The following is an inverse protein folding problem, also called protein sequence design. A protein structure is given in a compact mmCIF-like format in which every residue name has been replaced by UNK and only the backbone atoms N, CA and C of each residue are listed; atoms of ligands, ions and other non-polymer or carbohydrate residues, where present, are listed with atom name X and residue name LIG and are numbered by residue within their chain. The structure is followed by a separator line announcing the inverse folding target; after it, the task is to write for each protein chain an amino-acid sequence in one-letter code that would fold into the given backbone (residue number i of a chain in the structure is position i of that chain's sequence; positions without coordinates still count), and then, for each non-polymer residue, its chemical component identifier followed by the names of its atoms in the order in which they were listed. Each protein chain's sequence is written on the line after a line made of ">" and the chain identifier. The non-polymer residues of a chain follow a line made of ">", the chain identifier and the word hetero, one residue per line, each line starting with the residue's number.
data_IF_180725244385
#
_entry.id   IF_180725244385
#
_cell.length_a   1.000
_cell.length_b   1.000
_cell.length_c   1.000
_cell.angle_alpha   90.00
_cell.angle_beta   90.00
_cell.angle_gamma   90.00
#
_symmetry.space_group_name_H-M   'P 1'
#
loop_
_entity.id
_entity.type
_entity.pdbx_description
1 polymer ?
#
# COMPACT_ATOMS: atom_id res chain seq x y z
N UNK A 1 8.30 23.18 -15.87
CA UNK A 1 7.56 22.15 -14.94
C UNK A 1 7.84 20.42 -16.39
N UNK A 2 8.86 19.58 -15.47
CA UNK A 2 8.41 18.23 -16.19
C UNK A 2 7.17 17.71 -15.91
N UNK A 3 7.46 16.58 -17.38
CA UNK A 3 5.89 15.93 -17.42
C UNK A 3 6.13 14.92 -16.64
N UNK A 4 4.99 14.55 -15.65
CA UNK A 4 5.07 13.27 -14.84
C UNK A 4 4.63 12.15 -16.29
N UNK A 5 5.28 11.38 -16.91
CA UNK A 5 4.88 10.61 -17.78
C UNK A 5 4.27 9.58 -17.10
N UNK A 6 4.92 8.72 -16.15
CA UNK A 6 4.45 7.71 -15.19
C UNK A 6 3.17 8.17 -14.81
N UNK A 7 2.83 8.84 -14.19
CA UNK A 7 1.30 9.84 -14.02
C UNK A 7 0.66 9.65 -14.71
N UNK A 8 0.70 9.88 -16.73
CA UNK A 8 -0.07 10.11 -17.47
C UNK A 8 -0.52 8.29 -17.79
N UNK A 9 0.25 7.51 -17.39
CA UNK A 9 0.50 5.80 -18.15
C UNK A 9 -0.54 5.22 -16.79
N UNK A 10 -0.24 5.74 -15.49
CA UNK A 10 -1.38 5.40 -14.62
C UNK A 10 -2.77 6.09 -14.46
N UNK A 11 -2.84 6.94 -15.23
CA UNK A 11 -4.65 7.44 -15.05
C UNK A 11 -4.90 7.29 -16.52
N UNK A 12 -4.09 6.59 -17.28
CA UNK A 12 -4.93 5.83 -18.66
C UNK A 12 -4.98 4.21 -18.12
N UNK A 13 -4.72 3.82 -17.42
CA UNK A 13 -4.81 2.58 -16.71
C UNK A 13 -6.24 2.21 -15.91
N UNK A 14 -6.26 3.47 -15.14
CA UNK A 14 -7.32 3.71 -14.10
C UNK A 14 -8.58 4.14 -15.15
N UNK A 15 -8.15 4.80 -16.00
CA UNK A 15 -9.71 4.94 -16.90
C UNK A 15 -10.23 3.85 -17.84
N UNK A 16 -8.77 2.88 -18.23
CA UNK A 16 -9.42 2.01 -18.77
C UNK A 16 -9.86 1.10 -17.89
N UNK A 17 -10.25 0.87 -16.74
CA UNK A 17 -10.52 0.19 -15.68
C UNK A 17 -11.85 0.56 -15.07
N UNK A 18 -11.68 1.67 -14.71
CA UNK A 18 -12.90 2.54 -13.79
C UNK A 18 -14.14 2.77 -15.06
N UNK A 19 -13.35 3.70 -15.81
CA UNK A 19 -14.70 4.43 -16.82
C UNK A 19 -14.87 3.17 -17.85
N UNK A 20 -13.97 3.32 -18.34
CA UNK A 20 -14.54 2.10 -19.39
C UNK A 20 -15.09 0.36 -19.23
N UNK A 21 -14.44 0.14 -17.94
CA UNK A 21 -14.97 -1.37 -17.65
C UNK A 21 -14.05 -2.35 -18.34
N UNK A 22 -12.79 -1.99 -19.07
CA UNK A 22 -11.98 -3.04 -19.55
C UNK A 22 -11.17 -4.37 -17.95
N UNK A 23 -11.45 -5.23 -17.96
CA UNK A 23 -10.84 -5.80 -17.23
C UNK A 23 -9.42 -6.15 -16.92
N UNK A 24 -8.69 -6.04 -16.13
CA UNK A 24 -7.47 -5.53 -15.66
C UNK A 24 -6.56 -6.46 -16.63
N UNK A 25 -6.96 -8.04 -16.54
CA UNK A 25 -6.04 -8.98 -17.16
C UNK A 25 -6.29 -8.75 -18.39
N UNK A 26 -7.28 -8.25 -19.10
CA UNK A 26 -7.39 -7.81 -20.38
C UNK A 26 -6.66 -6.59 -20.84
N UNK A 27 -6.06 -5.35 -20.43
CA UNK A 27 -5.34 -4.44 -20.51
C UNK A 27 -3.87 -4.68 -20.92
N UNK A 28 -3.93 -4.42 -22.10
CA UNK A 28 -2.49 -4.31 -22.85
C UNK A 28 -2.12 -3.01 -22.94
N UNK A 29 -0.58 -3.55 -22.83
CA UNK A 29 0.41 -2.23 -23.30
C UNK A 29 0.20 -1.62 -24.31
N UNK A 30 -0.33 -2.45 -25.34
CA UNK A 30 -1.02 -1.34 -26.54
C UNK A 30 -1.87 -0.42 -26.12
N UNK A 31 -3.07 -1.11 -25.82
CA UNK A 31 -4.28 -0.34 -25.25
C UNK A 31 -3.73 0.92 -24.33
N UNK A 32 -2.73 0.77 -23.06
CA UNK A 32 -2.24 1.62 -22.52
C UNK A 32 -1.60 3.19 -22.99
N UNK A 33 -0.26 2.65 -23.83
CA UNK A 33 0.23 3.26 -25.28
C UNK A 33 -0.85 4.53 -26.25
N UNK A 34 -2.03 4.06 -26.48
CA UNK A 34 -2.58 4.96 -27.44
C UNK A 34 -3.69 5.63 -26.62
N UNK A 35 -4.04 5.22 -25.67
CA UNK A 35 -4.94 6.09 -24.50
C UNK A 35 -3.91 6.99 -23.82
N UNK A 36 -2.70 6.62 -23.28
CA UNK A 36 -2.08 8.10 -23.14
C UNK A 36 -0.83 8.68 -24.27
N UNK A 37 -0.91 8.04 -25.18
CA UNK A 37 0.11 9.27 -26.28
C UNK A 37 1.61 8.78 -25.95
N UNK A 38 1.90 8.16 -25.26
CA UNK A 38 3.19 7.71 -24.59
C UNK A 38 3.50 6.59 -25.77
N UNK A 39 5.39 6.44 -25.71
CA UNK A 39 5.97 6.11 -26.71
C UNK A 39 5.99 4.62 -26.27
N UNK A 40 6.12 3.73 -26.95
CA UNK A 40 6.14 1.99 -26.14
C UNK A 40 7.97 2.21 -25.42
N UNK A 41 8.97 2.72 -26.03
CA UNK A 41 9.96 3.02 -25.64
C UNK A 41 10.06 3.95 -24.17
N UNK A 42 9.22 5.27 -24.07
CA UNK A 42 8.91 5.73 -22.93
C UNK A 42 8.41 5.00 -22.05
N UNK A 43 7.49 4.02 -22.04
CA UNK A 43 6.32 3.22 -21.26
C UNK A 43 7.76 2.39 -20.28
N UNK A 44 8.43 1.68 -21.26
CA UNK A 44 9.46 0.81 -20.78
C UNK A 44 10.69 1.48 -19.97
N UNK A 45 10.65 2.75 -20.29
CA UNK A 45 11.68 3.47 -19.19
C UNK A 45 10.86 3.75 -17.79
N UNK A 46 9.79 3.78 -17.69
CA UNK A 46 9.32 3.71 -16.27
C UNK A 46 8.47 2.28 -15.72
N UNK A 47 8.47 1.60 -16.48
CA UNK A 47 7.70 0.36 -16.33
C UNK A 47 8.21 -0.82 -16.98
N UNK A 48 8.65 -1.83 -16.16
CA UNK A 48 9.10 -3.47 -16.43
C UNK A 48 7.74 -3.79 -17.06
N UNK A 49 6.77 -3.82 -16.82
CA UNK A 49 5.74 -4.44 -17.37
C UNK A 49 4.19 -3.59 -16.95
N UNK A 50 3.53 -4.59 -17.19
CA UNK A 50 1.93 -4.39 -16.71
C UNK A 50 2.03 -4.53 -15.23
N UNK A 51 2.69 -5.57 -14.41
CA UNK A 51 2.07 -5.82 -13.17
C UNK A 51 3.32 -4.98 -12.37
N UNK A 52 4.17 -4.01 -12.80
CA UNK A 52 4.99 -3.32 -12.19
C UNK A 52 4.04 -2.06 -12.44
N UNK A 53 3.59 -1.41 -13.32
CA UNK A 53 2.28 -0.42 -13.22
C UNK A 53 1.51 -0.44 -12.08
N UNK A 54 0.92 -1.90 -11.93
CA UNK A 54 -0.18 -2.01 -10.80
C UNK A 54 0.31 -1.80 -9.83
N UNK A 55 1.56 -2.15 -9.54
CA UNK A 55 2.28 -1.79 -8.25
C UNK A 55 2.15 -0.35 -8.35
N UNK A 56 2.85 0.10 -9.14
CA UNK A 56 3.04 1.77 -9.32
C UNK A 56 1.77 2.34 -9.14
N UNK A 57 0.73 2.20 -9.60
CA UNK A 57 -0.40 2.59 -9.21
C UNK A 57 -0.70 2.47 -7.86
N UNK A 58 -0.47 1.22 -6.83
CA UNK A 58 -0.44 0.94 -5.53
C UNK A 58 0.08 2.45 -4.53
N UNK A 59 1.63 2.31 -5.11
CA UNK A 59 2.34 3.01 -4.50
C UNK A 59 2.08 4.63 -4.37
N UNK A 60 1.70 4.95 -5.55
CA UNK A 60 1.56 6.38 -6.11
C UNK A 60 0.02 7.29 -5.67
N UNK A 61 -0.84 6.23 -5.61
CA UNK A 61 -2.06 6.93 -6.03
C UNK A 61 -3.08 5.66 -4.40
N UNK A 62 -2.43 4.91 -3.95
CA UNK A 62 -3.17 4.16 -2.70
C UNK A 62 -2.32 4.59 -1.90
N UNK A 63 -1.01 4.09 -1.48
CA UNK A 63 0.05 4.48 -0.33
C UNK A 63 0.61 5.59 -0.01
N UNK A 64 1.22 6.48 -0.53
CA UNK A 64 1.86 7.40 -0.99
C UNK A 64 2.08 8.18 0.89
N UNK A 65 1.14 8.39 1.59
CA UNK A 65 1.51 8.65 2.78
C UNK A 65 1.92 7.91 3.66
N UNK A 66 2.17 6.31 3.42
CA UNK A 66 3.28 5.17 3.99
C UNK A 66 4.61 5.66 3.34
N UNK A 67 4.90 6.32 2.14
CA UNK A 67 6.38 6.69 1.61
C UNK A 67 7.04 7.62 2.20
N UNK A 68 8.06 7.25 2.85
CA UNK A 68 9.04 8.14 3.51
C UNK A 68 9.21 8.01 4.96
N UNK A 69 10.44 9.55 5.92
CA UNK A 69 10.49 8.70 7.22
C UNK A 69 9.29 9.71 7.44
N UNK A 70 8.10 8.81 8.68
CA UNK A 70 7.29 9.69 9.51
C UNK A 70 7.47 10.46 10.66
N UNK A 71 8.01 11.79 10.45
CA UNK A 71 7.63 12.68 12.00
C UNK A 71 6.06 13.05 11.94
N UNK A 72 5.84 12.34 13.34
CA UNK A 72 4.53 12.83 13.67
C UNK A 72 3.38 12.02 12.82
N UNK A 73 4.07 10.92 12.37
CA UNK A 73 2.82 10.07 12.01
C UNK A 73 1.69 9.21 12.33
N UNK A 74 0.70 9.58 12.11
CA UNK A 74 -0.76 8.79 12.72
C UNK A 74 -1.12 7.89 11.91
N UNK A 75 -0.35 6.47 12.45
CA UNK A 75 -0.84 5.28 11.52
C UNK A 75 -2.35 5.14 11.15
N UNK A 76 -3.23 4.83 12.37
CA UNK A 76 -4.60 4.88 11.81
C UNK A 76 -5.06 5.81 11.17
N UNK A 77 -4.75 7.33 10.84
CA UNK A 77 -5.58 8.35 10.10
C UNK A 77 -4.73 8.22 8.38
N UNK A 78 -3.66 7.91 8.40
CA UNK A 78 -3.07 7.51 7.34
C UNK A 78 -3.53 6.00 6.74
N UNK A 79 -3.75 5.03 7.36
CA UNK A 79 -4.66 3.64 6.80
C UNK A 79 -6.03 4.49 6.62
N UNK A 80 -7.15 5.22 7.29
CA UNK A 80 -8.15 5.33 6.79
C UNK A 80 -7.79 5.70 5.62
N UNK A 81 -7.09 7.23 5.23
CA UNK A 81 -7.35 7.59 4.27
C UNK A 81 -6.70 6.94 3.13
N UNK A 82 -5.92 5.69 2.74
CA UNK A 82 -5.16 5.18 2.09
C UNK A 82 -6.72 3.72 1.72
N UNK A 83 -7.51 3.05 2.88
CA UNK A 83 -8.15 3.00 2.75
C UNK A 83 -9.37 3.47 2.01
N UNK A 84 -9.54 4.37 2.58
CA UNK A 84 -10.86 5.41 1.34
C UNK A 84 -10.60 5.63 0.05
N UNK A 85 -8.87 5.51 -0.62
CA UNK A 85 -8.36 5.63 -1.63
C UNK A 85 -8.80 4.39 -2.31
N UNK A 86 -8.24 3.00 -1.39
CA UNK A 86 -8.52 1.68 -2.59
C UNK A 86 -10.19 1.38 -2.72
N UNK A 87 -10.97 1.56 -1.85
CA UNK A 87 -12.89 2.35 -2.17
C UNK A 87 -12.90 2.59 -3.54
N UNK A 88 -12.25 4.29 -2.90
CA UNK A 88 -12.33 4.71 -4.21
C UNK A 88 -11.93 4.29 -5.78
N UNK A 89 -10.61 3.76 -5.92
CA UNK A 89 -10.74 2.95 -7.02
C UNK A 89 -10.91 1.36 -6.67
N UNK A 90 -11.93 1.15 -6.08
CA UNK A 90 -12.33 -0.42 -6.15
C UNK A 90 -12.77 -1.14 -7.32
N UNK A 91 -13.21 -1.15 -8.20
CA UNK A 91 -12.87 -1.98 -9.30
C UNK A 91 -11.40 -2.02 -9.44
N UNK A 92 -10.87 -1.08 -9.86
CA UNK A 92 -8.94 -1.43 -9.63
C UNK A 92 -8.53 -2.71 -8.91
N UNK A 93 -8.83 -2.03 -7.53
CA UNK A 93 -8.50 -2.79 -6.25
C UNK A 93 -8.64 -4.18 -6.18
N UNK A 94 -10.16 -4.31 -6.32
CA UNK A 94 -10.75 -5.91 -6.55
C UNK A 94 -10.29 -6.94 -7.52
N UNK A 95 -9.83 -6.13 -9.01
CA UNK A 95 -9.36 -6.96 -9.73
C UNK A 95 -7.81 -7.05 -9.59
N UNK A 96 -7.35 -6.31 -9.00
CA UNK A 96 -5.35 -6.41 -8.89
C UNK A 96 -5.33 -6.75 -7.88
N UNK A 97 -6.35 -7.09 -6.48
CA UNK A 97 -5.84 -8.32 -5.09
C UNK A 97 -6.61 -9.62 -5.87
N UNK A 98 -7.10 -9.99 -6.60
CA UNK A 98 -7.60 -10.79 -7.52
C UNK A 98 -6.33 -11.76 -8.03
N UNK A 99 -5.82 -10.97 -8.67
CA UNK A 99 -4.75 -11.36 -9.70
C UNK A 99 -3.81 -12.26 -8.90
N UNK A 100 -3.12 -14.03 -9.25
CA UNK A 100 -2.53 -15.19 -8.76
C UNK A 100 -1.27 -14.89 -9.68
N UNK A 101 -0.69 -14.03 -10.15
CA UNK A 101 0.42 -13.70 -10.88
C UNK A 101 1.83 -13.47 -10.00
N UNK A 102 2.92 -13.68 -10.45
CA UNK A 102 4.10 -13.74 -9.87
C UNK A 102 4.09 -12.08 -10.09
N UNK A 103 4.89 -11.96 -8.72
CA UNK A 103 5.14 -10.07 -8.22
C UNK A 103 3.33 -9.87 -8.34
N UNK A 104 2.85 -10.26 -8.08
CA UNK A 104 1.00 -9.32 -7.83
C UNK A 104 1.07 -8.65 -6.94
N UNK A 105 0.38 -7.89 -6.65
CA UNK A 105 -0.39 -6.47 -6.04
C UNK A 105 -0.04 -6.62 -4.69
N UNK A 106 -0.41 -8.31 -3.87
CA UNK A 106 -0.66 -8.79 -2.48
C UNK A 106 0.82 -9.36 -1.89
N UNK A 107 1.76 -9.72 -2.80
CA UNK A 107 3.03 -9.64 -2.17
C UNK A 107 4.00 -8.71 -2.45
N UNK A 108 3.98 -7.80 -3.49
CA UNK A 108 4.06 -6.19 -3.07
C UNK A 108 3.80 -5.00 -2.07
N UNK A 109 2.67 -5.70 -1.90
CA UNK A 109 1.88 -4.67 -0.51
C UNK A 109 2.53 -5.14 0.67
N UNK A 110 2.47 -6.96 0.26
CA UNK A 110 3.04 -7.42 2.32
C UNK A 110 4.45 -7.13 2.03
N UNK A 111 5.49 -6.96 1.19
CA UNK A 111 6.84 -6.46 1.21
C UNK A 111 6.91 -5.26 1.74
N UNK A 112 6.20 -4.37 1.18
CA UNK A 112 6.13 -2.87 1.29
C UNK A 112 5.82 -2.23 2.52
N UNK A 113 4.83 -3.17 2.95
CA UNK A 113 4.22 -2.72 4.27
C UNK A 113 5.74 -3.21 5.67
N UNK A 114 6.05 -4.29 5.25
CA UNK A 114 7.39 -4.69 6.21
C UNK A 114 8.16 -3.69 6.30
N UNK A 115 8.90 -3.17 5.15
CA UNK A 115 9.51 -2.19 5.08
C UNK A 115 9.46 -1.12 5.75
N UNK A 116 8.64 -0.80 5.00
CA UNK A 116 7.73 0.65 6.25
C UNK A 116 7.82 0.93 7.56
N UNK A 117 7.00 -0.68 7.80
CA UNK A 117 7.17 -0.84 9.36
C UNK A 117 8.17 -1.32 9.69
N UNK A 118 9.45 -1.71 9.82
CA UNK A 118 10.77 -1.98 10.30
C UNK A 118 11.57 -1.00 10.20
N UNK A 119 11.31 -0.03 9.10
CA UNK A 119 11.84 1.59 9.23
C UNK A 119 11.47 2.35 10.47
N UNK A 120 9.89 2.66 9.63
CA UNK A 120 9.37 3.28 11.41
C UNK A 120 9.52 2.93 12.96
N UNK A 121 9.79 1.55 13.36
CA UNK A 121 10.16 1.21 14.47
C UNK A 121 11.15 1.57 14.62
N UNK A 122 11.99 1.28 13.99
CA UNK A 122 13.29 1.73 14.21
C UNK A 122 13.82 2.97 14.45
N UNK A 123 13.37 3.73 13.81
CA UNK A 123 13.08 5.83 14.39
C UNK A 123 12.16 5.72 15.28
N UNK A 124 11.30 4.73 15.90
CA UNK A 124 11.00 5.29 17.45
C UNK A 124 11.56 4.57 18.39
N UNK A 125 12.51 3.18 17.82
CA UNK A 125 13.40 2.75 19.11
C UNK A 125 14.78 3.36 18.98
N UNK A 126 15.16 3.70 18.05
CA UNK A 126 16.38 4.65 18.36
C UNK A 126 17.43 4.16 16.95
N UNK A 127 18.89 4.80 17.82
CA UNK A 127 19.98 4.27 17.19
C UNK A 127 20.57 2.77 17.08
N UNK A 128 20.08 2.12 18.45
CA UNK A 128 20.31 0.95 18.92
C UNK A 128 19.58 -0.13 17.99
N UNK A 129 20.11 -1.41 17.37
CA UNK A 129 19.36 -2.30 16.63
C UNK A 129 17.90 -2.81 17.66
N UNK A 130 17.05 -2.79 16.94
CA UNK A 130 15.91 -3.54 17.46
C UNK A 130 15.89 -4.50 17.96
N UNK A 131 15.04 -4.99 19.44
CA UNK A 131 15.19 -6.43 19.62
C UNK A 131 14.46 -7.26 18.57
N UNK A 132 14.97 -8.28 18.70
CA UNK A 132 14.76 -9.75 18.06
C UNK A 132 12.85 -9.78 17.92
N UNK A 133 11.91 -10.10 19.13
CA UNK A 133 10.97 -10.03 19.63
C UNK A 133 10.36 -8.92 18.67
N UNK A 134 11.33 -7.34 19.00
CA UNK A 134 9.98 -6.21 18.20
C UNK A 134 9.97 -6.34 16.89
N UNK A 135 11.48 -6.40 16.44
CA UNK A 135 11.30 -7.07 14.60
C UNK A 135 10.47 -8.09 14.84
N UNK A 136 10.32 -9.17 14.87
CA UNK A 136 9.21 -10.17 14.50
C UNK A 136 8.25 -9.71 14.32
N UNK A 137 7.48 -8.93 15.75
CA UNK A 137 6.12 -8.54 15.94
C UNK A 137 5.50 -7.64 15.00
N UNK A 138 6.62 -6.83 14.82
CA UNK A 138 6.95 -5.88 13.79
C UNK A 138 6.09 -6.42 11.80
N UNK A 139 6.76 -7.52 11.95
CA UNK A 139 6.53 -8.61 10.50
C UNK A 139 5.20 -9.36 10.52
N UNK A 140 5.04 -9.70 11.38
CA UNK A 140 3.66 -10.20 11.76
C UNK A 140 2.43 -9.71 11.68
N UNK A 141 2.50 -7.69 12.84
CA UNK A 141 1.69 -7.32 12.25
C UNK A 141 2.01 -6.35 10.79
N UNK A 142 2.88 -5.94 9.95
CA UNK A 142 2.48 -5.52 8.93
C UNK A 142 2.01 -6.71 7.96
N UNK A 143 2.29 -8.00 7.77
CA UNK A 143 1.60 -9.01 6.92
C UNK A 143 0.19 -8.95 7.50
N UNK A 144 -0.15 -9.28 8.87
CA UNK A 144 -1.67 -9.46 9.33
C UNK A 144 -2.49 -8.47 9.42
N UNK A 145 -1.78 -7.10 9.05
CA UNK A 145 -2.85 -5.70 8.31
C UNK A 145 -3.00 -5.94 6.90
N UNK A 146 -1.89 -5.75 6.35
CA UNK A 146 -2.26 -6.14 4.37
C UNK A 146 -3.27 -7.62 4.58
N UNK A 147 -3.52 -8.65 4.80
CA UNK A 147 -4.13 -9.22 4.99
C UNK A 147 -5.31 -9.24 4.83
N UNK A 148 -5.72 -8.48 6.31
CA UNK A 148 -6.86 -8.02 6.63
C UNK A 148 -7.43 -6.67 5.52
N UNK A 149 -6.67 -6.30 4.88
CA UNK A 149 -6.71 -5.00 4.04
C UNK A 149 -7.26 -6.23 2.79
N UNK A 150 -6.47 -7.12 2.02
CA UNK A 150 -6.91 -7.46 1.11
C UNK A 150 -8.33 -8.41 1.09
N UNK A 151 -8.48 -9.20 2.09
CA UNK A 151 -9.52 -10.19 2.47
C UNK A 151 -10.82 -8.87 2.50
N UNK A 152 -10.45 -7.21 3.24
CA UNK A 152 -12.10 -6.41 3.06
C UNK A 152 -12.09 -5.92 1.51
N UNK A 153 -10.94 -5.84 0.94
CA UNK A 153 -10.99 -5.37 -0.36
C UNK A 153 -11.85 -6.64 -0.94
N UNK A 154 -11.32 -7.80 -1.09
CA UNK A 154 -11.83 -9.00 -1.68
C UNK A 154 -13.60 -9.47 -1.82
N UNK A 155 -13.95 -8.78 -0.31
CA UNK A 155 -15.27 -9.07 0.23
C UNK A 155 -16.07 -7.98 -0.33
N UNK A 156 -15.55 -6.87 -1.34
CA UNK A 156 -16.49 -6.37 -1.76
C UNK A 156 -16.68 -4.76 -0.59
N UNK A 157 -15.92 -4.46 -0.12
CA UNK A 157 -15.37 -3.47 1.36
C UNK A 157 -16.69 -3.20 2.44
N UNK A 158 -17.03 -4.80 2.84
CA UNK A 158 -18.13 -4.68 3.86
C UNK A 158 -17.73 -3.73 5.25
N UNK A 159 -16.95 -3.31 5.57
CA UNK A 159 -17.04 -2.16 6.40
C UNK A 159 -16.60 -0.84 5.74
N UNK A 160 -17.34 0.07 7.23
CA UNK A 160 -16.20 1.56 6.89
C UNK A 160 -14.64 1.59 7.01
N UNK A 161 -13.96 2.99 6.25
CA UNK A 161 -12.54 2.43 5.92
C UNK A 161 -12.00 2.79 7.74
N UNK A 162 -12.50 3.91 8.29
CA UNK A 162 -12.25 3.90 9.69
C UNK A 162 -12.70 3.48 10.94
N UNK A 163 -13.87 2.12 10.62
CA UNK A 163 -13.93 0.87 11.58
C UNK A 163 -12.70 -0.04 11.30
N UNK A 164 -12.35 -0.47 9.86
CA UNK A 164 -11.26 -1.34 9.63
C UNK A 164 -9.68 -0.52 9.96
N UNK A 165 -9.34 0.40 9.91
CA UNK A 165 -8.72 1.48 10.49
C UNK A 165 -8.09 1.31 11.63
N UNK A 166 -9.29 1.43 12.49
CA UNK A 166 -9.36 1.52 14.04
C UNK A 166 -8.80 -0.10 14.27
N UNK A 167 -9.97 -1.26 14.17
CA UNK A 167 -9.83 -2.16 13.99
C UNK A 167 -7.96 -2.43 14.28
N UNK A 168 -7.76 -2.86 12.73
CA UNK A 168 -6.03 -2.86 12.74
C UNK A 168 -5.14 -2.63 13.65
N UNK A 169 -5.56 -0.84 13.96
CA UNK A 169 -4.57 0.23 14.83
C UNK A 169 -4.69 -0.64 16.47
N UNK A 170 -5.71 -0.80 16.79
CA UNK A 170 -5.33 -1.71 18.19
C UNK A 170 -5.72 -3.17 17.94
N UNK A 171 -5.41 -4.23 16.93
CA UNK A 171 -5.02 -5.34 16.91
C UNK A 171 -3.44 -5.47 16.79
N UNK A 172 -2.57 -4.08 15.98
CA UNK A 172 -1.12 -3.79 16.02
C UNK A 172 -0.86 -3.42 17.81
N UNK A 173 -1.63 -2.52 18.39
CA UNK A 173 -1.48 -1.86 19.59
C UNK A 173 -0.70 -3.25 20.74
N UNK A 174 -1.82 -4.43 20.59
CA UNK A 174 -2.35 -5.50 21.67
C UNK A 174 -0.63 -5.97 21.76
N UNK A 175 -0.14 -5.81 22.98
CA UNK A 175 1.28 -6.47 23.41
C UNK A 175 2.11 -5.62 22.98
N UNK A 176 2.34 -4.85 21.91
CA UNK A 176 3.44 -3.25 21.84
C UNK A 176 4.60 -2.96 22.66
N UNK A 177 3.31 -2.54 23.15
CA UNK A 177 3.42 -1.60 24.84
C UNK A 177 4.95 -1.46 25.18
N UNK A 178 4.83 -3.02 25.61
CA UNK A 178 5.67 -3.96 26.47
C UNK A 178 7.22 -3.74 25.11
N UNK A 179 6.83 -4.77 24.44
CA UNK A 179 8.24 -4.76 22.92
C UNK A 179 8.95 -2.79 23.35
N UNK A 180 8.18 -2.10 23.03
CA UNK A 180 8.68 -0.71 23.49
C UNK A 180 9.12 0.19 24.29
N UNK A 181 8.97 -0.95 25.09
CA UNK A 181 10.37 -0.21 26.51
C UNK A 181 11.20 -0.09 26.26
N UNK A 182 11.78 1.42 26.59
CA UNK A 182 13.22 1.65 26.39
C UNK A 182 13.18 2.26 25.10
N UNK A 183 12.25 2.25 24.12
CA UNK A 183 12.39 3.17 23.41
C UNK A 183 12.60 4.66 23.18
N UNK A 184 13.24 5.56 22.62
CA UNK A 184 12.79 7.24 22.41
C UNK A 184 11.43 7.66 22.74
N UNK A 185 10.31 6.78 22.00
CA UNK A 185 8.41 7.53 21.78
C UNK A 185 8.60 6.12 22.76
N UNK A 186 8.03 6.71 24.54
CA UNK A 186 7.63 5.63 25.42
C UNK A 186 6.42 5.59 25.12
N UNK A 187 5.74 4.21 25.10
CA UNK A 187 4.43 3.68 24.96
C UNK A 187 4.35 3.51 23.74
N UNK A 188 2.94 3.07 23.87
CA UNK A 188 2.37 2.47 22.53
C UNK A 188 2.31 3.17 21.37
N UNK A 189 3.07 3.36 20.23
CA UNK A 189 2.59 3.98 19.33
C UNK A 189 1.50 3.83 18.16
N UNK A 190 0.84 3.24 18.42
CA UNK A 190 -0.61 2.93 17.66
C UNK A 190 -1.79 2.97 19.31
N UNK A 191 -1.49 3.89 20.25
CA UNK A 191 -2.56 4.08 20.96
C UNK A 191 -3.05 5.67 20.48
N UNK A 192 -4.45 5.74 21.00
CA UNK A 192 -4.97 6.89 20.21
C UNK A 192 -4.98 8.40 21.00
#
# INVERSE_FOLDING_TARGET
>A
MAIDVGGIVIDALLALVEDEGVPLERVTVKQLLQRSGVSRQTFYNHFLDKNDLICQVYERRIVCAFSGTPTGFAYRDELERSLALMREHGTFMRQAAAMDDQNNLSEHAMKRAQEFDLAWHQSLWGDDPMPEELRLATVYHAMASVQMTLSWILSGFPAPERELATLITRMRGIGMEKLFEGARTPGNPYAF
#
